data_IF_285838542196
#
_entry.id   IF_285838542196
#
_cell.length_a   1.000
_cell.length_b   1.000
_cell.length_c   1.000
_cell.angle_alpha   90.00
_cell.angle_beta   90.00
_cell.angle_gamma   90.00
#
_symmetry.space_group_name_H-M   'P 1'
#
loop_
_entity.id
_entity.type
_entity.pdbx_description
1 polymer ?
#
# COMPACT_ATOMS: atom_id res chain seq x y z
N UNK A 1 -16.70 20.79 10.31
CA UNK A 1 -15.66 19.90 10.24
C UNK A 1 -15.46 18.86 9.90
N UNK A 2 -14.54 18.28 8.59
CA UNK A 2 -14.35 17.26 8.32
C UNK A 2 -13.77 16.11 9.18
N UNK A 3 -14.29 14.99 8.59
CA UNK A 3 -13.89 13.98 9.50
C UNK A 3 -12.86 13.72 8.36
N UNK A 4 -11.27 13.60 8.98
CA UNK A 4 -10.35 13.36 7.80
C UNK A 4 -10.78 11.70 8.04
N UNK A 5 -11.29 11.51 6.95
CA UNK A 5 -11.42 9.65 6.77
C UNK A 5 -10.45 9.10 6.02
N UNK A 6 -9.76 8.26 6.77
CA UNK A 6 -8.63 7.33 6.69
C UNK A 6 -9.16 6.70 4.93
N UNK A 7 -7.97 6.67 4.55
CA UNK A 7 -7.71 5.94 3.28
C UNK A 7 -8.79 4.61 3.50
N UNK A 8 -8.90 3.27 2.44
CA UNK A 8 -10.40 2.60 2.63
C UNK A 8 -9.37 1.38 3.65
N UNK A 9 -7.71 1.39 3.78
CA UNK A 9 -6.91 -0.15 4.13
C UNK A 9 -6.31 0.47 5.21
N UNK A 10 -6.37 1.10 5.79
CA UNK A 10 -5.93 1.82 7.16
C UNK A 10 -6.89 1.96 8.54
N UNK A 11 -6.63 2.02 9.34
CA UNK A 11 -7.40 1.79 11.15
C UNK A 11 -6.81 2.61 11.91
N UNK A 12 -7.93 2.91 12.27
CA UNK A 12 -7.34 4.40 13.41
C UNK A 12 -6.41 5.50 13.02
N UNK A 13 -5.19 5.32 12.56
CA UNK A 13 -4.21 6.17 11.86
C UNK A 13 -3.49 5.38 10.68
N UNK A 14 -2.56 6.35 9.80
CA UNK A 14 -1.87 6.14 9.18
C UNK A 14 -0.55 5.01 9.24
N UNK A 15 -0.75 5.19 10.57
CA UNK A 15 1.01 4.15 10.89
C UNK A 15 0.32 2.72 11.10
N UNK A 16 -0.90 2.55 10.98
CA UNK A 16 -2.06 1.02 10.84
C UNK A 16 -2.59 0.52 10.16
N UNK A 17 -2.17 -0.38 9.31
CA UNK A 17 -2.96 -0.85 8.33
C UNK A 17 -4.20 -1.86 8.57
N UNK A 18 -5.62 -2.25 7.92
CA UNK A 18 -6.05 -3.17 8.22
C UNK A 18 -5.98 -4.14 7.42
N UNK A 19 -5.42 -5.41 8.18
CA UNK A 19 -5.21 -6.46 7.41
C UNK A 19 -5.70 -7.07 5.98
N UNK A 20 -7.26 -6.87 6.53
CA UNK A 20 -8.32 -7.79 5.97
C UNK A 20 -8.60 -7.23 4.86
N UNK A 21 -8.41 -5.77 4.93
CA UNK A 21 -8.49 -5.12 3.82
C UNK A 21 -7.43 -4.88 2.78
N UNK A 22 -6.25 -4.82 3.45
CA UNK A 22 -4.69 -5.10 2.71
C UNK A 22 -4.79 -6.09 2.15
N UNK A 23 -5.42 -7.64 2.10
CA UNK A 23 -5.56 -8.67 1.71
C UNK A 23 -6.61 -8.27 0.70
N UNK A 24 -7.82 -8.17 1.02
CA UNK A 24 -8.47 -7.64 -0.03
C UNK A 24 -8.10 -7.31 -1.06
N UNK A 25 -7.44 -6.03 -1.01
CA UNK A 25 -6.71 -5.21 -1.91
C UNK A 25 -5.79 -6.30 -3.28
N UNK A 26 -5.30 -7.47 -2.51
CA UNK A 26 -4.32 -8.13 -3.47
C UNK A 26 -5.40 -8.75 -4.29
N UNK A 27 -6.46 -9.74 -3.87
CA UNK A 27 -7.36 -11.01 -4.00
C UNK A 27 -8.48 -10.06 -4.97
N UNK A 28 -9.03 -8.88 -4.52
CA UNK A 28 -9.92 -8.51 -5.40
C UNK A 28 -9.65 -7.09 -6.43
N UNK A 29 -8.01 -6.97 -6.86
CA UNK A 29 -7.25 -6.21 -7.28
C UNK A 29 -7.61 -4.42 -7.22
N UNK A 30 -7.98 -3.99 -5.93
CA UNK A 30 -8.72 -2.88 -5.80
C UNK A 30 -7.82 -2.00 -5.16
N UNK A 31 -7.76 -0.50 -5.36
CA UNK A 31 -6.92 0.30 -4.84
C UNK A 31 -7.57 0.70 -3.34
N UNK A 32 -6.14 0.20 -2.52
CA UNK A 32 -6.05 0.38 -0.93
C UNK A 32 -6.19 1.70 -0.21
N UNK A 33 -6.50 2.49 -1.19
CA UNK A 33 -7.25 3.86 -1.11
C UNK A 33 -8.92 4.27 -0.70
N UNK A 34 -8.81 4.28 -2.27
CA UNK A 34 -10.55 4.56 -2.19
C UNK A 34 -11.33 3.45 -2.50
N UNK A 35 -10.63 1.75 -2.47
CA UNK A 35 -11.55 0.90 -2.79
C UNK A 35 -12.15 0.37 -4.02
N UNK A 36 -11.67 1.39 -5.25
CA UNK A 36 -12.03 0.75 -6.16
C UNK A 36 -10.81 -0.24 -7.46
N UNK A 37 -11.26 -0.43 -8.48
CA UNK A 37 -10.77 -1.55 -9.15
C UNK A 37 -9.47 -0.59 -9.51
N UNK A 38 -8.34 -1.37 -9.80
CA UNK A 38 -6.91 -0.54 -10.45
C UNK A 38 -6.76 -0.48 -11.66
N UNK A 39 -6.78 0.54 -11.65
CA UNK A 39 -6.17 1.22 -13.23
C UNK A 39 -4.13 0.57 -13.52
N UNK A 40 -3.59 1.10 -14.41
CA UNK A 40 -2.31 0.92 -14.83
C UNK A 40 -2.00 2.72 -15.30
N UNK A 41 -0.92 2.77 -14.40
CA UNK A 41 0.27 1.81 -13.77
C UNK A 41 -0.63 2.28 -12.69
N UNK A 42 0.10 1.59 -11.23
CA UNK A 42 -0.12 0.91 -9.69
C UNK A 42 1.02 1.60 -9.56
N UNK A 43 0.52 2.15 -7.84
CA UNK A 43 1.09 2.78 -6.93
C UNK A 43 1.67 1.85 -5.90
N UNK A 44 3.06 2.11 -5.21
CA UNK A 44 3.23 1.63 -4.00
C UNK A 44 3.83 2.69 -3.05
N UNK A 45 3.45 2.99 -1.78
CA UNK A 45 3.74 3.78 -1.02
C UNK A 45 4.54 3.31 0.11
N UNK A 46 5.57 3.06 0.38
CA UNK A 46 6.67 2.36 1.71
C UNK A 46 7.50 3.48 2.09
N UNK A 47 8.68 2.84 3.02
CA UNK A 47 10.08 3.46 3.74
C UNK A 47 11.07 3.73 2.58
N UNK A 48 12.07 3.87 3.12
CA UNK A 48 13.33 3.41 1.92
C UNK A 48 13.51 2.56 2.31
N UNK A 49 13.77 1.29 3.37
CA UNK A 49 14.24 -0.09 3.58
C UNK A 49 13.14 -0.31 2.80
N UNK A 50 11.65 -0.12 2.91
CA UNK A 50 10.73 -0.91 1.85
C UNK A 50 10.91 -0.96 0.25
N UNK A 51 11.16 0.07 -0.35
CA UNK A 51 11.78 0.52 -1.44
C UNK A 51 12.71 -0.23 -1.49
N UNK A 52 13.58 -0.12 -0.91
CA UNK A 52 15.26 -0.86 -1.33
C UNK A 52 14.70 -2.42 -1.31
N UNK A 53 14.05 -2.76 -1.06
CA UNK A 53 13.66 -4.19 -0.54
C UNK A 53 12.86 -4.86 -1.91
N UNK A 54 11.86 -3.95 -2.21
CA UNK A 54 11.04 -3.98 -3.15
C UNK A 54 9.62 -4.85 -2.98
N UNK A 55 9.49 -4.77 -1.29
CA UNK A 55 8.47 -5.93 -0.58
C UNK A 55 7.77 -4.20 0.33
N UNK A 56 6.61 -4.22 0.03
CA UNK A 56 6.07 -2.90 0.58
C UNK A 56 4.83 -3.48 1.55
N UNK A 57 4.47 -3.39 2.89
CA UNK A 57 3.17 -3.64 3.26
C UNK A 57 1.87 -2.96 2.77
N UNK A 58 2.37 -1.77 2.83
CA UNK A 58 0.87 -0.71 1.97
C UNK A 58 0.55 -2.21 0.73
N UNK A 59 -0.68 -1.68 0.97
CA UNK A 59 -1.44 -1.87 -0.49
C UNK A 59 -1.51 -1.75 -1.73
N UNK A 60 -1.42 -2.02 -2.74
CA UNK A 60 -1.30 -1.12 -4.26
C UNK A 60 -2.41 -0.49 -4.10
N UNK A 61 -1.83 0.83 -4.94
CA UNK A 61 -2.94 1.98 -5.03
C UNK A 61 -3.02 2.62 -6.59
N UNK A 62 -3.81 3.66 -6.59
CA UNK A 62 -3.80 4.18 -8.09
C UNK A 62 -2.98 5.42 -7.76
N UNK A 63 -2.36 6.00 -8.76
CA UNK A 63 -0.89 7.03 -8.47
C UNK A 63 -1.44 8.26 -7.66
N UNK A 64 -2.54 8.71 -8.17
CA UNK A 64 -3.64 9.93 -7.46
C UNK A 64 -3.78 9.70 -6.02
N UNK A 65 -4.08 8.27 -5.36
CA UNK A 65 -4.46 8.35 -4.60
C UNK A 65 -3.31 7.79 -3.48
N UNK A 66 -1.98 7.48 -3.82
CA UNK A 66 -0.57 7.59 -3.33
C UNK A 66 0.04 9.00 -2.75
N UNK A 67 -0.37 9.86 -4.08
CA UNK A 67 -0.18 11.31 -3.94
C UNK A 67 -0.98 12.05 -2.79
N UNK A 68 -2.26 11.87 -3.04
CA UNK A 68 -3.17 12.30 -2.01
C UNK A 68 -2.53 11.45 -0.45
N UNK A 69 -2.42 10.26 -0.37
CA UNK A 69 -1.88 9.67 0.83
C UNK A 69 -0.64 10.82 1.56
N UNK A 70 0.21 10.64 1.01
CA UNK A 70 1.28 11.60 1.40
C UNK A 70 0.86 12.98 1.73
N UNK A 71 0.35 13.61 1.12
CA UNK A 71 -0.47 15.02 1.70
C UNK A 71 -1.63 14.75 3.02
N UNK A 72 -1.51 13.79 3.93
CA UNK A 72 -2.48 13.45 4.99
C UNK A 72 -1.23 14.07 5.98
N UNK A 73 -2.19 14.48 6.79
CA UNK A 73 -1.38 14.79 8.33
C UNK A 73 -0.91 13.53 9.29
N UNK A 74 0.33 13.35 9.24
CA UNK A 74 0.35 12.02 9.58
C UNK A 74 0.60 10.63 8.80
N UNK A 75 0.89 11.25 7.59
CA UNK A 75 2.06 10.60 6.85
C UNK A 75 3.59 10.48 7.01
N UNK A 76 3.93 9.43 6.91
CA UNK A 76 5.42 9.16 6.82
C UNK A 76 6.38 10.35 6.32
N UNK A 77 6.98 11.56 6.75
CA UNK A 77 7.57 11.77 5.55
C UNK A 77 8.85 11.49 4.82
N UNK A 78 8.98 9.80 5.24
CA UNK A 78 10.13 9.28 4.43
C UNK A 78 9.49 8.08 3.82
N UNK A 79 8.08 8.40 3.34
CA UNK A 79 7.49 7.65 2.16
C UNK A 79 7.83 7.95 1.04
N UNK A 80 8.06 7.60 0.08
CA UNK A 80 8.41 6.95 -1.05
C UNK A 80 7.12 6.56 -2.57
N UNK A 81 7.08 7.09 -3.34
CA UNK A 81 6.13 6.30 -4.17
C UNK A 81 7.17 5.69 -5.18
N UNK A 82 6.44 4.72 -5.64
CA UNK A 82 6.98 3.36 -6.85
C UNK A 82 5.91 3.18 -7.53
N UNK A 83 6.62 3.06 -8.97
CA UNK A 83 5.14 2.86 -10.16
C UNK A 83 5.30 1.59 -10.64
N UNK A 84 4.68 0.76 -11.11
CA UNK A 84 4.62 -0.80 -11.75
C UNK A 84 3.67 -0.48 -12.44
N UNK A 85 3.57 -1.89 -13.61
CA UNK A 85 2.57 -2.74 -14.08
C UNK A 85 1.89 -3.61 -13.41
N UNK A 86 2.82 -3.99 -12.15
CA UNK A 86 2.36 -5.49 -12.02
C UNK A 86 2.68 -5.58 -10.90
N UNK A 87 2.57 -6.93 -9.84
CA UNK A 87 2.75 -6.91 -8.38
C UNK A 87 2.51 -8.47 -8.17
N UNK A 88 3.22 -9.11 -7.17
CA UNK A 88 3.19 -10.09 -6.91
C UNK A 88 2.55 -9.66 -5.12
N UNK A 89 1.54 -10.38 -4.69
CA UNK A 89 1.30 -10.92 -3.28
C UNK A 89 1.92 -12.26 -2.63
N UNK A 90 2.69 -11.56 -1.98
CA UNK A 90 3.82 -12.67 -1.06
C UNK A 90 3.50 -12.77 0.32
N UNK A 91 2.67 -14.33 0.57
CA UNK A 91 2.19 -14.29 1.98
C UNK A 91 3.19 -14.72 3.18
N UNK A 92 3.36 -14.48 4.14
CA UNK A 92 4.73 -14.64 4.96
C UNK A 92 4.75 -16.38 4.75
N UNK A 93 5.68 -16.86 5.03
CA UNK A 93 5.86 -18.63 5.79
C UNK A 93 5.95 -18.56 7.30
N UNK A 94 5.52 -20.02 7.66
CA UNK A 94 5.84 -19.89 9.19
C UNK A 94 6.96 -19.82 10.00
N UNK A 95 8.06 -19.19 9.62
CA UNK A 95 9.50 -19.27 10.34
C UNK A 95 10.03 -17.80 10.00
N UNK A 96 8.93 -16.73 9.53
CA UNK A 96 9.27 -15.29 8.98
C UNK A 96 9.25 -14.73 10.28
N UNK A 97 9.97 -13.67 11.18
CA UNK A 97 9.79 -12.81 11.79
C UNK A 97 8.60 -12.01 11.65
N UNK A 98 8.28 -11.25 10.84
CA UNK A 98 7.24 -10.31 10.38
C UNK A 98 6.26 -11.03 9.75
N UNK A 99 5.08 -11.31 10.12
CA UNK A 99 4.03 -12.00 9.80
C UNK A 99 3.22 -11.56 8.87
N UNK A 100 3.26 -10.34 8.36
CA UNK A 100 2.85 -9.52 7.52
C UNK A 100 2.97 -9.32 6.20
N UNK A 101 1.63 -9.47 4.96
CA UNK A 101 1.99 -10.03 3.63
C UNK A 101 2.80 -8.40 3.06
N UNK A 102 3.35 -8.74 2.23
CA UNK A 102 4.12 -7.93 1.24
C UNK A 102 3.23 -8.34 -0.11
N UNK A 103 3.68 -6.91 -0.85
CA UNK A 103 3.58 -6.47 -2.52
C UNK A 103 4.79 -6.76 -2.66
N UNK A 104 5.08 -7.55 -3.91
CA UNK A 104 6.19 -7.23 -4.51
C UNK A 104 6.33 -6.27 -5.90
N UNK A 105 6.41 -5.51 -6.68
CA UNK A 105 6.49 -5.08 -7.77
C UNK A 105 7.52 -5.88 -8.25
N UNK A 106 6.87 -6.21 -9.66
CA UNK A 106 7.58 -7.23 -10.70
C UNK A 106 7.58 -6.20 -12.43
N UNK A 107 7.29 -5.13 -12.24
CA UNK A 107 7.57 -4.73 -13.85
C UNK A 107 7.57 -2.77 -13.42
N UNK A 108 8.72 -2.58 -13.03
CA UNK A 108 9.04 -1.08 -12.35
C UNK A 108 9.46 -0.31 -13.74
N UNK A 109 8.40 0.50 -13.91
CA UNK A 109 8.41 1.90 -15.03
C UNK A 109 8.78 2.84 -14.54
#
# INVERSE_FOLDING_TARGET
MTVTQLPFAWAGSLATLDGRRVTQCALSRICGGCGQSLGRPIAFVGTPDEVGRNAFHAPPLHVACAESLLALRGADPHWQIVTTAGFEFVRPAKEDEDRRPTFRPNSLL
#
